data_IF_540901524335
#
_entry.id   IF_540901524335
#
_cell.length_a   1.000
_cell.length_b   1.000
_cell.length_c   1.000
_cell.angle_alpha   90.00
_cell.angle_beta   90.00
_cell.angle_gamma   90.00
#
_symmetry.space_group_name_H-M   'P 1'
#
loop_
_entity.id
_entity.type
_entity.pdbx_description
1 polymer ?
#
# COMPACT_ATOMS: atom_id res chain seq x y z
N UNK A 1 5.92 1.55 -47.52
CA UNK A 1 4.43 0.91 -47.32
C UNK A 1 4.23 -0.01 -45.85
N UNK A 2 4.45 0.03 -44.63
CA UNK A 2 5.25 -1.04 -44.20
C UNK A 2 4.42 -1.17 -42.73
N UNK A 3 3.67 -1.84 -42.77
CA UNK A 3 2.69 -2.32 -41.55
C UNK A 3 3.71 -3.08 -40.61
N UNK A 4 4.09 -2.82 -39.70
CA UNK A 4 4.70 -3.11 -38.42
C UNK A 4 3.79 -4.17 -37.60
N UNK A 5 4.07 -5.39 -37.95
CA UNK A 5 2.92 -6.59 -37.47
C UNK A 5 3.63 -7.00 -36.26
N UNK A 6 2.94 -6.32 -34.81
CA UNK A 6 2.95 -6.23 -33.56
C UNK A 6 2.04 -7.35 -33.26
N UNK A 7 2.46 -8.99 -33.58
CA UNK A 7 1.67 -10.21 -33.43
C UNK A 7 1.51 -10.52 -31.50
N UNK A 8 1.07 -10.08 -30.94
CA UNK A 8 0.32 -9.81 -29.62
C UNK A 8 0.18 -11.35 -29.27
N UNK A 9 1.10 -12.72 -29.67
CA UNK A 9 0.62 -13.75 -29.44
C UNK A 9 0.45 -13.82 -27.88
N UNK A 10 -1.13 -13.78 -27.23
CA UNK A 10 -1.53 -14.17 -26.29
C UNK A 10 -1.40 -16.01 -26.02
N UNK A 11 -0.66 -16.76 -25.87
CA UNK A 11 -1.03 -18.36 -25.76
C UNK A 11 -0.95 -18.70 -25.01
N UNK A 12 -2.71 -18.28 -24.34
CA UNK A 12 -3.08 -18.83 -23.21
C UNK A 12 -3.70 -20.61 -23.38
N UNK A 13 -2.72 -21.42 -23.02
CA UNK A 13 -2.95 -23.13 -23.22
C UNK A 13 -3.74 -23.25 -21.61
N UNK A 14 -4.94 -23.53 -21.91
CA UNK A 14 -5.68 -23.68 -20.87
C UNK A 14 -6.33 -25.46 -21.78
N UNK A 15 -6.03 -26.19 -20.79
CA UNK A 15 -5.87 -27.79 -21.02
C UNK A 15 -7.76 -28.25 -21.53
N UNK A 16 -7.56 -28.45 -22.73
CA UNK A 16 -8.24 -29.66 -23.29
C UNK A 16 -9.75 -29.17 -23.90
N UNK A 17 -9.92 -29.90 -25.46
CA UNK A 17 -11.05 -30.30 -26.10
C UNK A 17 -12.68 -29.13 -26.09
N UNK A 18 -12.16 -28.27 -27.30
CA UNK A 18 -13.71 -28.18 -28.00
C UNK A 18 -13.38 -26.29 -29.39
N UNK A 19 -14.28 -26.28 -30.12
CA UNK A 19 -13.64 -26.55 -31.51
C UNK A 19 -12.42 -24.83 -31.55
N UNK A 20 -11.98 -24.91 -32.24
CA UNK A 20 -11.47 -24.01 -33.45
C UNK A 20 -12.00 -22.56 -33.58
N UNK A 21 -11.61 -21.57 -32.74
CA UNK A 21 -11.92 -20.72 -32.71
C UNK A 21 -10.68 -20.05 -34.21
N UNK A 22 -11.30 -19.33 -35.22
CA UNK A 22 -10.70 -18.79 -35.49
C UNK A 22 -9.55 -17.67 -35.41
N UNK A 23 -8.13 -17.65 -35.88
CA UNK A 23 -7.57 -16.48 -35.15
C UNK A 23 -8.14 -15.12 -35.72
N UNK A 24 -8.67 -14.34 -34.58
CA UNK A 24 -9.32 -12.65 -35.50
C UNK A 24 -7.83 -12.21 -34.90
N UNK A 25 -7.25 -11.71 -36.14
CA UNK A 25 -6.42 -11.19 -36.35
C UNK A 25 -7.03 -9.31 -36.10
N UNK A 26 -6.89 -8.95 -35.08
CA UNK A 26 -7.02 -7.96 -34.61
C UNK A 26 -5.73 -6.62 -35.65
N UNK A 27 -5.92 -6.29 -36.86
CA UNK A 27 -5.11 -5.33 -37.57
C UNK A 27 -4.94 -3.85 -36.88
N UNK A 28 -4.73 -3.77 -36.30
CA UNK A 28 -3.71 -2.27 -35.59
C UNK A 28 -3.07 -1.46 -36.19
N UNK A 29 -3.70 -0.61 -36.95
CA UNK A 29 -3.20 0.81 -37.88
C UNK A 29 -2.30 1.98 -36.71
N UNK A 30 -1.67 2.51 -37.13
CA UNK A 30 -0.14 2.82 -36.35
C UNK A 30 -0.97 4.27 -36.12
N UNK A 31 -2.04 4.92 -36.41
CA UNK A 31 -3.03 5.60 -35.91
C UNK A 31 -3.42 5.41 -34.70
N UNK A 32 -4.22 4.17 -34.16
CA UNK A 32 -4.79 3.83 -33.47
C UNK A 32 -4.29 2.95 -31.88
N UNK A 33 -3.52 2.77 -32.21
CA UNK A 33 -1.96 2.67 -31.24
C UNK A 33 -2.26 3.96 -30.34
N UNK A 34 -1.82 5.40 -30.86
CA UNK A 34 -1.48 6.45 -30.23
C UNK A 34 -2.90 6.66 -28.91
N UNK A 35 -4.20 6.14 -29.76
CA UNK A 35 -5.34 6.51 -29.24
C UNK A 35 -5.23 5.42 -27.91
N UNK A 36 -5.03 4.45 -28.27
CA UNK A 36 -4.76 3.07 -27.14
C UNK A 36 -3.73 3.35 -25.61
N UNK A 37 -2.77 4.08 -26.27
CA UNK A 37 -1.69 4.56 -25.22
C UNK A 37 -1.94 5.89 -24.89
N UNK A 38 -2.66 6.47 -25.00
CA UNK A 38 -3.48 7.78 -24.77
C UNK A 38 -4.27 7.46 -23.27
N UNK A 39 -5.30 6.32 -23.76
CA UNK A 39 -6.69 5.92 -22.62
C UNK A 39 -6.01 4.96 -22.20
N UNK A 40 -4.69 4.27 -21.95
CA UNK A 40 -3.83 3.49 -20.95
C UNK A 40 -3.42 4.79 -19.88
N UNK A 41 -2.53 5.62 -20.49
CA UNK A 41 -2.01 6.85 -19.74
C UNK A 41 -3.43 7.57 -18.88
N UNK A 42 -4.18 7.67 -19.18
CA UNK A 42 -4.98 8.41 -18.54
C UNK A 42 -6.03 7.42 -17.43
N UNK A 43 -6.29 5.95 -18.02
CA UNK A 43 -6.20 5.22 -16.71
C UNK A 43 -5.38 5.45 -15.61
N UNK A 44 -4.11 5.43 -15.91
CA UNK A 44 -3.04 5.49 -14.39
C UNK A 44 -2.93 6.66 -13.93
N UNK A 45 -4.13 7.56 -13.61
CA UNK A 45 -4.50 8.52 -12.47
C UNK A 45 -4.36 7.85 -11.19
N UNK A 46 -3.33 7.73 -10.56
CA UNK A 46 -3.43 6.75 -8.98
C UNK A 46 -4.02 7.77 -7.99
N UNK A 47 -5.38 6.96 -7.18
CA UNK A 47 -5.37 7.73 -6.23
C UNK A 47 -4.38 8.36 -5.35
N UNK A 48 -4.28 9.60 -4.82
CA UNK A 48 -3.15 10.52 -4.17
C UNK A 48 -3.46 9.88 -2.72
N UNK A 49 -2.99 9.57 -2.03
CA UNK A 49 -3.04 8.46 -0.86
C UNK A 49 -3.21 9.51 0.42
N UNK A 50 -4.24 9.38 0.71
CA UNK A 50 -4.85 10.64 2.03
C UNK A 50 -3.57 10.70 2.89
N UNK A 51 -3.18 11.88 3.42
CA UNK A 51 -1.81 11.93 4.14
C UNK A 51 -2.34 11.71 5.81
N UNK A 52 -1.61 11.04 7.06
CA UNK A 52 -1.99 10.54 7.80
C UNK A 52 -2.35 11.50 8.62
N UNK A 53 -2.84 11.32 9.50
CA UNK A 53 -3.17 12.07 10.62
C UNK A 53 -1.98 12.26 12.22
N UNK A 54 -1.62 12.89 12.22
CA UNK A 54 -0.53 12.94 13.48
C UNK A 54 -0.86 13.15 14.69
N UNK A 55 -1.16 12.67 15.81
CA UNK A 55 -1.60 12.69 16.92
C UNK A 55 0.32 12.52 17.96
N UNK A 56 0.26 13.47 18.70
CA UNK A 56 1.21 13.28 19.33
C UNK A 56 1.05 13.69 21.32
N UNK A 57 0.50 12.25 22.10
CA UNK A 57 0.39 12.50 23.02
C UNK A 57 1.40 12.43 24.16
N UNK A 58 1.59 13.71 25.23
CA UNK A 58 2.44 13.96 26.13
C UNK A 58 1.69 13.68 27.30
N UNK A 59 2.24 12.77 28.24
CA UNK A 59 1.86 12.60 29.27
C UNK A 59 2.90 13.13 30.76
N UNK A 60 2.20 14.06 31.44
CA UNK A 60 2.92 14.59 32.49
C UNK A 60 3.65 13.35 34.16
N UNK A 61 4.78 13.55 34.86
CA UNK A 61 5.09 12.92 35.61
C UNK A 61 4.97 11.16 35.41
N UNK A 62 4.66 10.74 34.13
CA UNK A 62 4.56 8.88 33.82
C UNK A 62 5.90 8.41 34.26
N UNK A 63 5.62 7.61 34.91
CA UNK A 63 6.75 6.81 35.00
C UNK A 63 6.75 5.41 34.29
N UNK A 64 8.20 4.74 34.12
CA UNK A 64 8.32 3.91 33.73
C UNK A 64 7.08 2.31 33.76
N UNK A 65 7.09 2.30 35.06
CA UNK A 65 6.21 1.22 35.99
C UNK A 65 4.70 1.30 35.74
N UNK A 66 4.26 2.79 35.35
CA UNK A 66 2.95 3.31 35.26
C UNK A 66 1.97 2.52 34.42
N UNK A 67 2.28 1.60 33.47
CA UNK A 67 1.78 1.51 32.38
C UNK A 67 1.52 -0.17 32.43
N UNK A 68 0.19 -0.60 32.17
CA UNK A 68 -0.20 -2.58 31.92
C UNK A 68 1.07 -2.81 31.33
N UNK A 69 1.73 -2.60 29.93
CA UNK A 69 2.60 -3.45 29.22
C UNK A 69 4.09 -3.35 30.12
N UNK A 70 3.95 -2.35 30.97
CA UNK A 70 5.43 -2.90 31.89
C UNK A 70 5.34 -3.68 33.19
N UNK A 71 3.53 -3.20 33.93
CA UNK A 71 3.30 -3.59 34.76
C UNK A 71 1.91 -4.29 34.82
N UNK A 72 1.71 -5.55 35.30
CA UNK A 72 0.84 -6.58 34.96
C UNK A 72 -0.56 -6.02 35.92
N UNK A 73 -0.09 -5.12 37.42
CA UNK A 73 -1.15 -4.55 38.18
C UNK A 73 -1.60 -3.42 37.94
N UNK A 74 -1.26 -2.60 36.98
CA UNK A 74 -1.68 -1.45 36.31
C UNK A 74 -2.82 -1.94 35.32
N UNK A 75 -3.73 -0.60 34.91
CA UNK A 75 -4.99 -1.11 33.39
C UNK A 75 -4.85 -0.21 33.15
N UNK A 76 -4.32 -0.30 31.81
CA UNK A 76 -4.21 0.75 30.88
C UNK A 76 -4.30 0.43 29.64
N UNK A 77 -5.57 -0.15 29.62
CA UNK A 77 -5.91 -0.54 27.76
C UNK A 77 -5.56 -0.43 26.56
N UNK A 78 -6.06 0.90 26.96
CA UNK A 78 -6.17 1.46 25.90
C UNK A 78 -4.45 2.05 25.06
N UNK A 79 -3.75 2.11 26.00
CA UNK A 79 -2.29 2.27 25.99
C UNK A 79 -1.37 0.67 25.65
N UNK A 80 -1.69 -0.09 26.48
CA UNK A 80 -1.58 -1.54 26.40
C UNK A 80 -1.92 -1.97 24.96
N UNK A 81 -3.03 -1.74 24.55
CA UNK A 81 -3.52 -1.65 22.70
C UNK A 81 -2.90 -1.45 21.50
N UNK A 82 -2.27 0.22 22.14
CA UNK A 82 -1.39 0.55 21.25
C UNK A 82 -0.07 0.22 21.02
N UNK A 83 0.58 -0.19 22.55
CA UNK A 83 2.05 -1.24 22.92
C UNK A 83 1.75 -2.15 22.15
N UNK A 84 0.59 -2.78 21.56
CA UNK A 84 0.97 -4.55 21.32
C UNK A 84 0.64 -3.94 19.80
N UNK A 85 -0.09 -2.87 19.78
CA UNK A 85 -0.26 -2.59 17.75
C UNK A 85 0.84 -2.03 17.39
N UNK A 86 1.59 -1.29 17.77
CA UNK A 86 2.85 -0.21 17.58
C UNK A 86 4.24 -0.66 17.53
N UNK A 87 4.97 0.16 18.22
CA UNK A 87 6.46 -0.01 18.39
C UNK A 87 6.75 0.49 19.57
N UNK A 88 7.15 0.01 20.68
CA UNK A 88 7.47 0.67 21.85
C UNK A 88 9.12 0.37 22.11
N UNK A 89 9.61 1.61 22.41
CA UNK A 89 10.93 2.57 22.79
C UNK A 89 11.03 1.87 24.40
N UNK A 90 12.00 0.72 24.26
CA UNK A 90 12.67 0.30 25.29
C UNK A 90 13.43 1.14 26.47
N UNK A 91 13.79 2.35 25.19
CA UNK A 91 15.29 3.29 26.27
C UNK A 91 15.17 4.14 25.23
N UNK A 92 13.57 5.02 26.37
CA UNK A 92 13.87 6.08 26.10
C UNK A 92 14.64 7.19 27.18
N UNK A 93 15.56 8.05 27.02
CA UNK A 93 15.62 9.12 28.10
C UNK A 93 15.29 10.10 28.00
N UNK A 94 14.98 10.50 29.24
CA UNK A 94 14.08 12.09 29.44
C UNK A 94 14.94 12.80 30.88
N UNK A 95 15.09 14.44 31.03
CA UNK A 95 15.78 14.77 31.89
C UNK A 95 15.44 14.78 32.79
N UNK A 96 14.91 14.74 34.39
CA UNK A 96 14.59 14.18 35.62
C UNK A 96 13.72 15.66 35.57
N UNK A 97 13.17 16.32 34.61
CA UNK A 97 12.82 18.30 35.06
C UNK A 97 11.49 18.47 34.18
N UNK A 98 10.77 19.09 34.66
CA UNK A 98 9.96 19.63 33.65
C UNK A 98 9.65 21.04 32.91
N UNK A 99 10.73 21.81 33.49
CA UNK A 99 11.59 22.67 33.05
C UNK A 99 12.87 22.61 32.20
N UNK A 100 12.91 22.74 31.14
CA UNK A 100 14.72 23.06 30.69
C UNK A 100 15.18 23.90 31.37
#
# INVERSE_FOLDING_TARGET
MDAILFSVVKTFTLHSNLPMIESISIKYTSKEMIWFFLVISLSLSTARPKSPHLVFIVADDLGWNDLGYHNPDIISPNIDSLAGGGITLNQSYVQPLCSP
#
